data_IF_381717392109
#
_entry.id   IF_381717392109
#
_cell.length_a   1.000
_cell.length_b   1.000
_cell.length_c   1.000
_cell.angle_alpha   90.00
_cell.angle_beta   90.00
_cell.angle_gamma   90.00
#
_symmetry.space_group_name_H-M   'P 1'
#
loop_
_entity.id
_entity.type
_entity.pdbx_description
1 polymer ?
#
# COMPACT_ATOMS: atom_id res chain seq x y z
N UNK A 1 45.72 -51.20 5.36
CA UNK A 1 46.97 -50.32 6.46
C UNK A 1 46.71 -49.09 6.52
N UNK A 2 45.65 -48.15 7.12
CA UNK A 2 45.56 -46.84 7.66
C UNK A 2 45.36 -46.16 6.44
N UNK A 3 43.57 -45.25 6.60
CA UNK A 3 43.23 -44.06 7.03
C UNK A 3 44.13 -42.75 6.22
N UNK A 4 43.32 -42.05 5.47
CA UNK A 4 43.20 -40.73 5.99
C UNK A 4 41.95 -39.43 5.65
N UNK A 5 41.23 -39.11 6.47
CA UNK A 5 39.79 -38.77 6.46
C UNK A 5 40.36 -36.77 6.19
N UNK A 6 39.59 -36.58 4.73
CA UNK A 6 39.83 -34.68 4.36
C UNK A 6 38.46 -34.73 4.51
N UNK A 7 37.71 -34.03 4.30
CA UNK A 7 37.14 -33.03 4.68
C UNK A 7 37.56 -31.94 3.73
N UNK A 8 36.85 -31.29 2.68
CA UNK A 8 35.54 -30.37 2.68
C UNK A 8 34.90 -30.28 1.35
N UNK A 9 33.39 -30.22 1.57
CA UNK A 9 32.67 -29.97 0.35
C UNK A 9 32.63 -28.39 0.60
N UNK A 10 32.92 -27.78 -0.80
CA UNK A 10 32.27 -26.50 -1.11
C UNK A 10 31.31 -26.63 -2.36
N UNK A 11 30.39 -27.41 -2.57
CA UNK A 11 29.05 -27.44 -3.56
C UNK A 11 28.87 -25.69 -3.40
N UNK A 12 28.68 -24.20 -3.77
CA UNK A 12 27.96 -23.18 -4.01
C UNK A 12 26.22 -23.82 -4.18
N UNK A 13 25.87 -24.52 -3.05
CA UNK A 13 24.66 -24.81 -3.53
C UNK A 13 24.50 -23.02 -3.25
N UNK A 14 23.71 -22.46 -4.24
CA UNK A 14 23.08 -21.58 -4.41
C UNK A 14 21.72 -22.12 -4.06
N UNK A 15 21.90 -21.66 -1.90
CA UNK A 15 20.34 -22.24 -1.28
C UNK A 15 19.19 -21.11 -1.73
N UNK A 16 18.66 -21.64 -2.69
CA UNK A 16 16.90 -20.57 -2.79
C UNK A 16 16.38 -20.46 -1.52
N UNK A 17 17.14 -19.00 -1.09
CA UNK A 17 16.58 -18.53 0.32
C UNK A 17 14.97 -18.73 0.17
N UNK A 18 14.49 -19.41 1.59
CA UNK A 18 13.01 -19.57 1.43
C UNK A 18 12.73 -18.86 2.21
N UNK A 19 13.49 -17.51 2.69
CA UNK A 19 12.39 -16.28 3.31
C UNK A 19 12.65 -15.23 2.33
N UNK A 20 12.93 -14.74 0.95
CA UNK A 20 12.37 -14.34 -0.04
C UNK A 20 10.87 -14.53 -0.30
N UNK A 21 10.25 -15.73 0.39
CA UNK A 21 8.89 -15.92 -0.04
C UNK A 21 7.73 -15.23 1.40
N UNK A 22 8.71 -15.45 2.49
CA UNK A 22 7.85 -14.54 4.08
C UNK A 22 7.81 -13.15 3.69
N UNK A 23 8.41 -12.29 2.43
CA UNK A 23 8.02 -11.15 3.08
C UNK A 23 6.91 -10.40 2.13
N UNK A 24 6.53 -11.23 1.37
CA UNK A 24 5.84 -10.91 0.47
C UNK A 24 4.07 -11.35 1.00
N UNK A 25 4.06 -11.20 2.09
CA UNK A 25 2.72 -11.33 2.64
C UNK A 25 2.03 -10.11 2.01
N UNK A 26 1.53 -10.14 1.11
CA UNK A 26 0.44 -8.50 0.50
C UNK A 26 -0.16 -8.40 1.82
N UNK A 27 -0.11 -7.71 2.53
CA UNK A 27 -0.59 -7.06 3.28
C UNK A 27 -1.95 -6.79 2.61
N UNK A 28 -3.18 -7.87 2.71
CA UNK A 28 -4.41 -6.77 2.24
C UNK A 28 -4.69 -5.53 3.14
N UNK A 29 -4.01 -4.67 3.45
CA UNK A 29 -4.40 -3.87 4.29
C UNK A 29 -5.72 -3.00 3.45
N UNK A 30 -6.79 -2.96 4.10
CA UNK A 30 -8.01 -2.36 3.93
C UNK A 30 -8.05 -1.17 2.85
N UNK A 31 -8.49 -1.70 2.00
CA UNK A 31 -8.24 -0.32 0.62
C UNK A 31 -9.44 1.19 0.36
N UNK A 32 -8.85 1.21 1.96
CA UNK A 32 -9.41 2.67 2.45
C UNK A 32 -8.26 3.68 1.58
N UNK A 33 -8.90 4.30 0.30
CA UNK A 33 -7.89 5.80 -0.04
C UNK A 33 -7.71 6.76 1.21
N UNK A 34 -6.61 6.98 1.65
CA UNK A 34 -6.60 7.98 2.66
C UNK A 34 -6.48 9.30 1.78
N UNK A 35 -6.33 10.81 2.51
CA UNK A 35 -6.96 12.06 1.86
C UNK A 35 -5.82 12.79 3.26
N UNK A 36 -5.66 13.68 3.14
CA UNK A 36 -4.78 14.74 4.10
C UNK A 36 -4.91 15.98 3.52
N UNK A 37 -4.76 17.17 4.28
CA UNK A 37 -4.62 18.23 3.71
C UNK A 37 -5.72 19.22 4.24
N UNK A 38 -5.86 20.45 3.87
CA UNK A 38 -6.90 21.84 3.21
C UNK A 38 -8.40 20.88 3.60
N UNK A 39 -9.46 21.32 4.10
CA UNK A 39 -10.63 20.58 4.23
C UNK A 39 -11.57 21.32 4.19
N UNK A 40 -11.43 22.69 4.24
CA UNK A 40 -12.37 23.69 4.41
C UNK A 40 -13.99 24.12 3.68
N UNK A 41 -13.54 23.26 2.75
CA UNK A 41 -14.74 22.99 1.42
C UNK A 41 -15.93 21.59 2.16
N UNK A 42 -14.97 20.88 2.75
CA UNK A 42 -15.15 19.27 2.51
C UNK A 42 -14.14 18.17 1.48
N UNK A 43 -13.37 18.82 1.15
CA UNK A 43 -12.40 18.12 -0.22
C UNK A 43 -11.50 16.46 0.01
N UNK A 44 -11.59 16.35 1.61
CA UNK A 44 -11.06 15.16 1.72
C UNK A 44 -12.28 14.18 1.29
N UNK A 45 -13.38 14.30 1.54
CA UNK A 45 -14.72 13.69 1.74
C UNK A 45 -14.40 12.60 2.93
N UNK A 46 -13.96 12.73 4.14
CA UNK A 46 -14.36 12.14 5.62
C UNK A 46 -15.82 12.68 5.72
N UNK A 47 -16.00 13.38 5.32
CA UNK A 47 -17.57 14.24 6.17
C UNK A 47 -17.25 14.67 6.64
N UNK A 48 -16.37 15.48 7.03
CA UNK A 48 -16.20 16.84 7.51
C UNK A 48 -15.60 18.15 7.19
N UNK A 49 -15.47 18.69 7.35
CA UNK A 49 -14.79 20.53 7.04
C UNK A 49 -13.18 21.09 7.80
N UNK A 50 -12.77 19.95 8.46
CA UNK A 50 -11.76 20.19 9.33
C UNK A 50 -10.25 19.37 8.56
N UNK A 51 -9.72 20.31 8.29
CA UNK A 51 -7.99 20.33 8.12
C UNK A 51 -7.44 19.32 8.72
N UNK A 52 -6.81 18.52 8.00
CA UNK A 52 -6.78 17.08 8.86
C UNK A 52 -4.89 16.95 8.10
N UNK A 53 -4.04 17.56 9.08
CA UNK A 53 -2.45 17.03 9.10
C UNK A 53 -2.12 15.53 8.98
N UNK A 54 -2.71 14.27 9.39
CA UNK A 54 -2.67 13.15 8.76
C UNK A 54 -3.66 12.78 8.08
N UNK A 55 -3.17 11.36 7.63
CA UNK A 55 -4.15 10.57 6.78
C UNK A 55 -4.98 10.32 7.40
N UNK A 56 -6.59 10.16 6.58
CA UNK A 56 -7.36 9.56 7.19
C UNK A 56 -8.33 8.76 5.85
N UNK A 57 -8.68 8.12 6.39
CA UNK A 57 -9.42 7.42 5.34
C UNK A 57 -10.73 7.62 4.99
N UNK A 58 -11.30 7.37 3.77
CA UNK A 58 -11.82 8.15 2.80
C UNK A 58 -13.11 6.63 2.58
N UNK A 59 -14.48 6.71 3.01
CA UNK A 59 -15.06 5.10 2.80
C UNK A 59 -15.16 4.74 1.26
N UNK A 60 -14.19 3.86 0.41
CA UNK A 60 -14.49 3.89 -0.72
C UNK A 60 -13.55 2.76 -1.47
N UNK A 61 -13.49 2.69 -2.72
CA UNK A 61 -12.44 2.41 -3.56
C UNK A 61 -12.28 2.85 -4.85
N UNK A 62 -11.51 3.44 -4.56
CA UNK A 62 -10.99 4.86 -6.06
C UNK A 62 -10.07 4.28 -6.62
N UNK A 63 -10.02 4.29 -8.30
CA UNK A 63 -9.02 3.70 -8.79
C UNK A 63 -7.84 4.95 -9.57
N UNK A 64 -8.85 6.42 -9.71
CA UNK A 64 -8.52 7.64 -10.13
C UNK A 64 -8.95 8.48 -9.00
N UNK A 65 -8.05 9.47 -8.74
CA UNK A 65 -8.59 10.51 -7.86
C UNK A 65 -7.78 11.75 -8.29
N UNK A 66 -8.48 12.79 -8.58
CA UNK A 66 -7.90 14.59 -9.11
C UNK A 66 -8.32 15.18 -8.18
N UNK A 67 -7.19 15.70 -7.54
CA UNK A 67 -7.19 16.96 -6.29
C UNK A 67 -6.73 18.16 -7.04
N UNK A 68 -8.24 18.99 -7.01
CA UNK A 68 -7.79 20.71 -7.18
C UNK A 68 -7.71 21.59 -6.23
N UNK A 69 -7.84 22.66 -6.12
CA UNK A 69 -7.09 23.51 -5.12
C UNK A 69 -8.76 24.10 -3.89
N UNK A 70 -9.83 23.29 -4.23
CA UNK A 70 -10.79 23.23 -3.71
C UNK A 70 -11.67 22.04 -3.54
N UNK A 71 -11.20 21.48 -4.36
CA UNK A 71 -12.16 20.02 -4.76
C UNK A 71 -12.24 18.34 -4.49
N UNK A 72 -12.06 17.48 -4.44
CA UNK A 72 -11.17 16.61 -4.96
C UNK A 72 -12.35 15.43 -5.94
N UNK A 73 -12.13 15.13 -7.09
CA UNK A 73 -12.85 14.15 -7.94
C UNK A 73 -12.27 12.77 -7.92
N UNK A 74 -13.12 11.84 -7.27
CA UNK A 74 -12.58 10.48 -7.36
C UNK A 74 -13.55 9.32 -8.01
N UNK A 75 -12.59 8.27 -9.01
CA UNK A 75 -13.57 7.51 -9.71
C UNK A 75 -13.19 6.33 -9.45
N UNK A 76 -14.19 5.66 -8.87
CA UNK A 76 -14.84 3.97 -9.00
C UNK A 76 -14.03 2.62 -9.77
N UNK A 77 -13.68 1.85 -9.67
CA UNK A 77 -13.70 0.89 -10.84
C UNK A 77 -14.94 0.23 -11.56
N UNK A 78 -16.40 0.78 -10.86
CA UNK A 78 -17.37 0.66 -11.66
C UNK A 78 -17.78 1.88 -12.62
N UNK A 79 -16.95 3.26 -12.57
CA UNK A 79 -16.65 4.38 -13.39
C UNK A 79 -17.80 5.05 -12.78
N UNK A 80 -18.36 4.97 -11.36
CA UNK A 80 -18.73 5.87 -10.41
C UNK A 80 -17.77 6.57 -10.29
N UNK A 81 -18.24 8.48 -10.25
CA UNK A 81 -17.45 9.48 -9.51
C UNK A 81 -18.26 10.15 -8.45
N UNK A 82 -17.21 10.66 -7.67
CA UNK A 82 -17.46 11.41 -6.30
C UNK A 82 -17.08 12.59 -6.96
N UNK A 83 -17.52 13.07 -6.08
CA UNK A 83 -16.49 14.99 -6.04
C UNK A 83 -17.06 15.80 -4.73
N UNK A 84 -16.18 16.06 -4.13
CA UNK A 84 -16.22 16.79 -2.96
C UNK A 84 -15.58 18.62 -2.95
#
# INVERSE_FOLDING_TARGET
MRAQVGLDREGRDEARDPDRRAQQERAVGDEAERCSGANDRGQLGDGSTTDRAGFVAVPGAYRRVLAGGAFTAAETASAAVHAW
#
